data_IF_867224508096
#
_entry.id   IF_867224508096
#
_cell.length_a   1.000
_cell.length_b   1.000
_cell.length_c   1.000
_cell.angle_alpha   90.00
_cell.angle_beta   90.00
_cell.angle_gamma   90.00
#
_symmetry.space_group_name_H-M   'P 1'
#
loop_
_entity.id
_entity.type
_entity.pdbx_description
1 polymer ?
#
# COMPACT_ATOMS: atom_id res chain seq x y z
N UNK A 1 15.32 1.08 22.05
CA UNK A 1 15.74 1.43 21.45
C UNK A 1 15.12 0.78 20.02
N UNK A 2 15.89 -0.44 19.92
CA UNK A 2 14.98 -1.41 18.94
C UNK A 2 13.59 -1.14 18.18
N UNK A 3 12.76 -0.73 19.18
CA UNK A 3 11.21 -0.36 19.09
C UNK A 3 11.07 0.83 18.35
N UNK A 4 11.99 1.97 18.94
CA UNK A 4 12.29 3.36 17.66
C UNK A 4 12.07 2.72 16.88
N UNK A 5 12.96 2.10 16.38
CA UNK A 5 13.74 1.82 14.82
C UNK A 5 12.38 1.22 14.01
N UNK A 6 11.39 0.15 14.56
CA UNK A 6 10.45 -0.68 13.99
C UNK A 6 9.16 0.51 13.70
N UNK A 7 9.58 1.42 14.69
CA UNK A 7 7.92 2.26 14.68
C UNK A 7 8.51 3.15 13.35
N UNK A 8 10.19 3.74 13.33
CA UNK A 8 10.29 4.55 12.24
C UNK A 8 10.38 4.25 10.67
N UNK A 9 10.42 2.94 11.28
CA UNK A 9 10.69 1.75 9.24
C UNK A 9 9.21 1.51 8.82
N UNK A 10 8.44 1.14 9.75
CA UNK A 10 6.90 1.34 9.73
C UNK A 10 6.22 2.44 9.06
N UNK A 11 6.55 3.96 9.38
CA UNK A 11 6.48 4.88 9.24
C UNK A 11 6.52 5.28 7.56
N UNK A 12 7.82 5.24 7.33
CA UNK A 12 8.25 5.34 5.82
C UNK A 12 7.26 4.09 5.20
N UNK A 13 7.13 2.74 5.20
CA UNK A 13 6.34 1.66 4.47
C UNK A 13 5.15 2.29 4.59
N UNK A 14 4.10 3.28 5.75
CA UNK A 14 3.00 3.85 5.53
C UNK A 14 2.87 4.68 4.69
N UNK A 15 4.06 5.95 4.51
CA UNK A 15 4.14 6.93 3.63
C UNK A 15 4.10 6.32 2.41
N UNK A 16 4.77 4.96 1.84
CA UNK A 16 5.31 4.63 0.37
C UNK A 16 3.78 4.31 0.07
N UNK A 17 2.95 3.70 1.07
CA UNK A 17 1.74 3.07 0.68
C UNK A 17 0.56 4.00 0.25
N UNK A 18 0.67 5.24 1.17
CA UNK A 18 -0.10 6.75 1.02
C UNK A 18 0.27 7.49 -0.34
N UNK A 19 1.22 7.29 -1.10
CA UNK A 19 1.71 8.39 -2.00
C UNK A 19 1.40 6.93 -3.34
N UNK A 20 0.83 5.37 -2.85
CA UNK A 20 0.57 4.76 -3.63
C UNK A 20 -0.37 4.48 -4.65
N UNK A 21 -1.86 5.04 -3.51
CA UNK A 21 -2.85 5.57 -3.42
C UNK A 21 -3.02 6.73 -3.56
N UNK A 22 -2.44 7.65 -3.40
CA UNK A 22 -2.42 9.08 -3.58
C UNK A 22 -2.29 9.25 -5.05
N UNK A 23 -1.36 8.47 -5.83
CA UNK A 23 -1.24 8.60 -7.24
C UNK A 23 -2.25 7.53 -7.84
N UNK A 24 -2.93 6.62 -7.35
CA UNK A 24 -4.04 5.30 -7.82
C UNK A 24 -5.13 7.21 -7.88
N UNK A 25 -5.99 7.51 -6.78
CA UNK A 25 -6.70 8.51 -6.34
C UNK A 25 -6.42 9.37 -7.67
N UNK A 26 -5.59 10.43 -8.06
CA UNK A 26 -5.46 10.74 -8.69
C UNK A 26 -5.58 10.53 -10.48
N UNK A 27 -5.29 9.60 -10.58
CA UNK A 27 -5.46 8.56 -11.98
C UNK A 27 -6.76 8.15 -12.35
N UNK A 28 -7.73 8.31 -11.22
CA UNK A 28 -9.69 7.78 -11.04
C UNK A 28 -9.75 9.73 -11.21
N UNK A 29 -9.03 10.76 -10.57
CA UNK A 29 -10.03 12.03 -10.56
C UNK A 29 -9.59 11.99 -12.58
N UNK A 30 -8.30 12.44 -12.71
CA UNK A 30 -8.23 12.46 -13.91
C UNK A 30 -9.34 11.71 -15.05
N UNK A 31 -9.24 10.51 -14.72
CA UNK A 31 -10.23 10.35 -15.66
C UNK A 31 -11.41 10.21 -15.07
N UNK A 32 -12.39 10.78 -13.89
CA UNK A 32 -13.78 11.33 -13.86
C UNK A 32 -13.80 12.76 -14.63
N UNK A 33 -12.81 13.51 -14.18
CA UNK A 33 -13.19 15.02 -15.50
C UNK A 33 -12.68 15.22 -17.25
N UNK A 34 -12.20 13.75 -17.55
CA UNK A 34 -11.93 13.60 -19.00
C UNK A 34 -10.30 13.88 -19.30
N UNK A 35 -9.94 13.82 -18.39
CA UNK A 35 -8.31 14.31 -18.20
C UNK A 35 -7.70 12.90 -19.57
N UNK A 36 -7.64 12.31 -19.45
CA UNK A 36 -7.27 10.94 -19.32
C UNK A 36 -8.06 10.07 -20.12
N UNK A 37 -7.99 9.52 -20.83
CA UNK A 37 -8.45 8.22 -21.50
C UNK A 37 -8.49 6.68 -20.29
N UNK A 38 -9.19 5.87 -20.60
CA UNK A 38 -9.84 4.43 -19.25
C UNK A 38 -8.15 4.03 -19.85
N UNK A 39 -7.67 3.52 -20.85
CA UNK A 39 -6.73 2.82 -21.40
C UNK A 39 -5.29 3.32 -20.61
N UNK A 40 -5.50 4.64 -20.33
CA UNK A 40 -3.65 4.93 -20.16
C UNK A 40 -3.82 5.24 -18.52
N UNK A 41 -5.07 5.59 -17.98
CA UNK A 41 -5.23 5.43 -16.96
C UNK A 41 -5.16 3.91 -15.87
N UNK A 42 -5.90 3.12 -16.77
CA UNK A 42 -5.81 1.83 -16.66
C UNK A 42 -4.16 1.07 -16.35
N UNK A 43 -3.52 1.49 -17.61
CA UNK A 43 -2.04 1.14 -17.94
C UNK A 43 -1.14 2.01 -16.75
N UNK A 44 -1.34 3.34 -16.08
CA UNK A 44 -0.60 3.85 -14.98
C UNK A 44 -1.07 2.88 -13.66
N UNK A 45 -2.57 2.54 -13.29
CA UNK A 45 -2.34 1.94 -12.26
C UNK A 45 -2.06 0.89 -11.84
N UNK A 46 -2.36 -0.09 -12.93
CA UNK A 46 -1.75 -1.37 -12.99
C UNK A 46 -0.03 -1.99 -12.69
N UNK A 47 0.59 -0.19 -12.59
CA UNK A 47 2.05 -0.78 -12.75
C UNK A 47 2.51 -0.66 -11.37
N UNK A 48 1.33 0.33 -10.79
CA UNK A 48 1.47 0.24 -9.12
C UNK A 48 0.95 -0.22 -7.85
N UNK A 49 -0.30 -1.14 -8.61
CA UNK A 49 -0.75 -2.11 -7.83
C UNK A 49 -0.13 -3.10 -7.37
N UNK A 50 0.70 -3.63 -7.99
CA UNK A 50 1.72 -5.04 -7.64
C UNK A 50 2.80 -4.84 -6.39
N UNK A 51 3.56 -3.29 -6.73
CA UNK A 51 4.20 -1.95 -5.33
C UNK A 51 3.21 -2.17 -4.34
N UNK A 52 2.37 -1.53 -4.55
CA UNK A 52 1.29 -1.71 -3.11
C UNK A 52 1.24 -2.89 -2.23
N UNK A 53 1.00 -4.22 -3.32
CA UNK A 53 0.50 -5.29 -2.65
C UNK A 53 2.05 -6.03 -1.47
N UNK A 54 3.18 -6.29 -2.11
CA UNK A 54 4.17 -6.07 -1.89
C UNK A 54 4.91 -5.40 -0.83
N UNK A 55 4.25 -3.82 -0.90
CA UNK A 55 4.67 -3.29 0.42
C UNK A 55 3.90 -3.40 1.34
N UNK A 56 2.31 -3.60 1.18
CA UNK A 56 1.73 -4.22 2.71
C UNK A 56 1.96 -5.22 3.24
N UNK A 57 2.34 -6.48 2.29
CA UNK A 57 2.72 -7.96 3.10
C UNK A 57 3.56 -8.01 3.18
N UNK A 58 5.19 -6.86 2.82
CA UNK A 58 6.10 -6.72 3.70
C UNK A 58 5.72 -6.06 5.18
N UNK A 59 5.08 -5.25 5.31
CA UNK A 59 4.94 -4.25 6.70
C UNK A 59 4.48 -5.71 7.76
N UNK A 60 3.30 -5.86 7.17
CA UNK A 60 2.81 -6.97 7.82
C UNK A 60 3.29 -8.38 8.60
N UNK A 61 4.23 -8.71 7.60
CA UNK A 61 5.38 -9.57 7.56
C UNK A 61 6.08 -9.28 8.56
N UNK A 62 7.00 -7.74 8.53
CA UNK A 62 7.95 -7.03 9.48
C UNK A 62 7.46 -6.43 10.74
N UNK A 63 6.03 -6.80 10.87
CA UNK A 63 5.11 -6.38 12.77
C UNK A 63 5.54 -7.87 13.02
N UNK A 64 4.76 -8.60 12.01
CA UNK A 64 5.29 -10.10 12.39
C UNK A 64 6.21 -10.43 13.04
N UNK A 65 7.41 -10.15 12.40
CA UNK A 65 8.98 -10.58 12.77
C UNK A 65 9.38 -9.82 13.69
N UNK A 66 9.19 -8.84 14.13
CA UNK A 66 9.07 -8.03 15.19
C UNK A 66 8.29 -8.09 16.56
N UNK A 67 7.82 -8.54 16.47
CA UNK A 67 6.59 -9.44 17.22
C UNK A 67 5.48 -8.22 18.12
N UNK A 68 5.24 -7.43 17.07
CA UNK A 68 4.04 -6.51 17.40
C UNK A 68 2.52 -6.83 16.69
N UNK A 69 2.40 -7.99 17.21
CA UNK A 69 0.99 -8.87 16.96
C UNK A 69 -0.04 -8.15 16.40
N UNK A 70 -0.27 -6.74 17.81
CA UNK A 70 -1.83 -6.11 17.28
C UNK A 70 -1.77 -5.34 15.97
N UNK A 71 -0.37 -4.55 15.50
CA UNK A 71 -0.36 -4.04 14.83
C UNK A 71 -0.23 -5.27 13.06
N UNK A 72 0.25 -6.66 13.14
CA UNK A 72 0.19 -7.03 12.38
C UNK A 72 -1.13 -7.80 11.62
N UNK A 73 -1.85 -8.01 13.40
CA UNK A 73 -3.39 -8.27 13.15
C UNK A 73 -4.25 -7.37 12.43
N UNK A 74 -3.93 -5.96 12.50
CA UNK A 74 -4.48 -5.00 11.77
C UNK A 74 -4.24 -4.78 10.45
N UNK A 75 -3.25 -5.26 9.90
CA UNK A 75 -2.61 -5.39 8.52
C UNK A 75 -3.30 -6.79 7.71
N UNK A 76 -4.12 -7.80 8.42
CA UNK A 76 -4.41 -9.01 7.81
C UNK A 76 -5.54 -8.57 7.08
N UNK A 77 -6.71 -8.21 7.77
CA UNK A 77 -7.68 -7.76 6.56
C UNK A 77 -7.22 -7.27 5.10
N UNK A 78 -5.96 -6.39 5.44
CA UNK A 78 -6.23 -5.78 3.76
C UNK A 78 -5.43 -6.88 2.83
N UNK A 79 -4.41 -7.87 3.77
CA UNK A 79 -3.56 -8.57 3.34
C UNK A 79 -4.67 -9.41 2.54
N UNK A 80 -5.74 -10.17 3.22
CA UNK A 80 -6.55 -10.84 3.04
C UNK A 80 -7.35 -10.52 1.53
N UNK A 81 -7.93 -9.02 1.64
CA UNK A 81 -8.51 -8.55 0.44
C UNK A 81 -7.83 -8.86 -0.79
N UNK A 82 -6.33 -8.26 -0.72
CA UNK A 82 -5.53 -8.20 -1.73
C UNK A 82 -4.93 -9.02 -2.49
N UNK A 83 -4.97 -10.27 -1.37
CA UNK A 83 -4.64 -12.22 -1.84
C UNK A 83 -6.00 -12.42 -2.82
N UNK A 84 -7.32 -12.11 -2.71
CA UNK A 84 -8.52 -12.35 -3.15
C UNK A 84 -8.64 -11.66 -4.31
N UNK A 85 -8.27 -10.51 -4.12
CA UNK A 85 -8.79 -9.60 -5.42
C UNK A 85 -8.50 -10.34 -6.68
#
# INVERSE_FOLDING_TARGET
>A
MGDLYVWLLSFFFIIALIVILVFQLMCLADLEFDYINPYDSSSRINKVILPEYITEAALCVFFLATGHWCMSLLCIPYLYYNVRL
#
